data_IF_791511606907
#
_entry.id   IF_791511606907
#
_cell.length_a   1.000
_cell.length_b   1.000
_cell.length_c   1.000
_cell.angle_alpha   90.00
_cell.angle_beta   90.00
_cell.angle_gamma   90.00
#
_symmetry.space_group_name_H-M   'P 1'
#
loop_
_entity.id
_entity.type
_entity.pdbx_description
1 polymer ?
#
# COMPACT_ATOMS: atom_id res chain seq x y z
N UNK A 1 8.29 -14.82 3.87
CA UNK A 1 8.12 -13.64 4.07
C UNK A 1 6.83 -12.95 4.23
N UNK A 2 6.22 -12.24 4.78
CA UNK A 2 5.19 -11.72 4.99
C UNK A 2 5.14 -10.29 4.19
N UNK A 3 3.85 -10.42 3.47
CA UNK A 3 3.87 -8.92 2.49
C UNK A 3 2.58 -8.26 3.45
N UNK A 4 2.56 -8.70 5.00
CA UNK A 4 1.57 -7.19 5.84
C UNK A 4 2.21 -6.00 5.79
N UNK A 5 1.39 -4.94 5.14
CA UNK A 5 1.71 -3.43 5.27
C UNK A 5 1.00 -3.16 6.49
N UNK A 6 1.58 -2.32 7.19
CA UNK A 6 1.29 -1.66 7.96
C UNK A 6 0.98 -0.08 7.86
N UNK A 7 -0.55 0.57 8.25
CA UNK A 7 -0.63 1.92 8.09
C UNK A 7 0.20 3.05 7.52
N UNK A 8 1.12 2.84 8.18
CA UNK A 8 2.27 3.54 8.54
C UNK A 8 3.13 3.40 7.41
N UNK A 9 3.23 2.21 6.89
CA UNK A 9 4.33 1.99 5.68
C UNK A 9 3.56 2.33 4.31
N UNK A 10 2.18 2.00 4.70
CA UNK A 10 0.83 2.44 2.93
C UNK A 10 1.18 4.20 3.15
N UNK A 11 0.90 4.94 4.04
CA UNK A 11 0.96 5.83 3.82
C UNK A 11 2.68 6.07 3.96
N UNK A 12 3.18 6.02 3.37
CA UNK A 12 4.30 6.01 3.35
C UNK A 12 4.99 5.83 1.94
N UNK A 13 4.17 4.93 1.31
CA UNK A 13 3.85 4.84 -0.14
C UNK A 13 2.98 5.33 -0.95
N UNK A 14 1.97 5.82 -0.32
CA UNK A 14 0.75 6.57 -0.75
C UNK A 14 1.17 7.35 -2.60
N UNK A 15 2.49 8.54 -1.52
CA UNK A 15 2.81 9.33 -2.40
C UNK A 15 2.98 8.66 -3.86
N UNK A 16 4.20 7.76 -3.83
CA UNK A 16 4.60 7.02 -4.94
C UNK A 16 3.83 6.20 -5.65
N UNK A 17 2.81 5.63 -5.10
CA UNK A 17 1.81 4.37 -5.49
C UNK A 17 0.63 5.53 -6.39
N UNK A 18 0.25 6.95 -5.62
CA UNK A 18 -0.25 7.74 -6.60
C UNK A 18 0.08 8.17 -7.99
N UNK A 19 1.69 8.06 -7.59
CA UNK A 19 2.55 8.65 -9.06
C UNK A 19 2.15 7.56 -10.02
N UNK A 20 2.16 6.51 -9.85
CA UNK A 20 2.26 5.53 -10.49
C UNK A 20 4.20 4.55 -10.11
N UNK A 21 4.44 4.81 -9.05
CA UNK A 21 6.02 4.97 -9.49
C UNK A 21 6.77 3.55 -8.47
N UNK A 22 5.61 2.75 -7.99
CA UNK A 22 5.38 1.66 -7.18
C UNK A 22 4.95 0.54 -8.10
N UNK A 23 6.02 -0.47 -8.04
CA UNK A 23 5.86 -2.19 -8.80
C UNK A 23 4.42 -2.48 -8.57
N UNK A 24 3.89 -3.56 -9.44
CA UNK A 24 2.60 -4.13 -9.26
C UNK A 24 2.29 -4.95 -8.24
N UNK A 25 3.17 -5.55 -7.76
CA UNK A 25 3.06 -5.99 -6.51
C UNK A 25 2.71 -5.06 -4.87
N UNK A 26 3.32 -4.39 -5.17
CA UNK A 26 2.95 -3.25 -3.85
C UNK A 26 1.83 -2.41 -4.45
N UNK A 27 1.25 -2.52 -5.57
CA UNK A 27 -0.06 -1.81 -6.03
C UNK A 27 -1.05 -2.65 -5.52
N UNK A 28 -0.69 -4.06 -5.78
CA UNK A 28 -1.71 -5.24 -5.41
C UNK A 28 -1.65 -5.01 -3.53
N UNK A 29 -0.50 -5.08 -2.85
CA UNK A 29 -0.42 -5.07 -1.55
C UNK A 29 -1.11 -3.85 -0.91
N UNK A 30 -0.83 -2.44 -1.41
CA UNK A 30 -1.60 -0.95 -0.84
C UNK A 30 -3.20 -1.41 -1.35
N UNK A 31 -3.54 -2.10 -2.23
CA UNK A 31 -5.35 -2.28 -2.36
C UNK A 31 -5.45 -3.14 -2.09
N UNK A 32 -4.95 -4.22 -1.03
CA UNK A 32 -5.79 -4.90 -0.20
C UNK A 32 -5.62 -4.41 1.16
N UNK A 33 -4.67 -3.94 1.45
CA UNK A 33 -4.45 -3.02 2.94
C UNK A 33 -5.96 -2.18 2.94
N UNK A 34 -5.84 -1.09 2.00
CA UNK A 34 -6.71 -0.31 1.85
C UNK A 34 -8.53 -0.58 1.95
N UNK A 35 -9.09 -1.82 1.19
CA UNK A 35 -9.83 -2.42 1.04
C UNK A 35 -10.11 -2.56 2.71
N UNK A 36 -9.04 -3.14 3.62
CA UNK A 36 -8.76 -3.92 4.89
C UNK A 36 -9.26 -2.73 6.12
N UNK A 37 -8.61 -1.63 5.33
CA UNK A 37 -8.29 -0.61 6.98
C UNK A 37 -8.75 0.35 6.08
N UNK A 38 -9.98 0.68 7.08
CA UNK A 38 -10.89 1.74 6.67
C UNK A 38 -10.35 3.16 7.58
N UNK A 39 -9.13 3.19 8.21
CA UNK A 39 -8.60 4.71 8.53
C UNK A 39 -7.44 4.61 7.06
N UNK A 40 -6.76 4.09 6.24
CA UNK A 40 -6.09 4.25 5.43
C UNK A 40 -7.23 4.67 3.99
#
# INVERSE_FOLDING_TARGET
MKNDLTCGVVRDLLPSYVEGLTALETNEAVERHLSDCADC
#
